data_IF_516982105040
#
_entry.id   IF_516982105040
#
_cell.length_a   1.000
_cell.length_b   1.000
_cell.length_c   1.000
_cell.angle_alpha   90.00
_cell.angle_beta   90.00
_cell.angle_gamma   90.00
#
_symmetry.space_group_name_H-M   'P 1'
#
loop_
_entity.id
_entity.type
_entity.pdbx_description
1 polymer ?
#
# COMPACT_ATOMS: atom_id res chain seq x y z
N UNK A 1 28.66 17.71 11.91
CA UNK A 1 27.65 16.88 12.16
C UNK A 1 26.77 16.71 11.16
N UNK A 2 26.69 15.41 10.40
CA UNK A 2 25.72 14.88 9.65
C UNK A 2 24.35 15.19 10.32
N UNK A 3 22.99 15.94 9.10
CA UNK A 3 21.83 16.07 10.10
C UNK A 3 21.23 15.00 9.52
N UNK A 4 20.47 14.11 10.70
CA UNK A 4 19.72 13.22 9.96
C UNK A 4 18.34 13.44 9.47
N UNK A 5 17.96 12.93 8.28
CA UNK A 5 16.40 13.39 8.29
C UNK A 5 15.34 12.78 9.24
N UNK A 6 14.55 14.18 9.42
CA UNK A 6 13.70 14.05 9.97
C UNK A 6 12.33 13.46 9.31
N UNK A 7 11.47 12.88 9.72
CA UNK A 7 10.05 12.27 10.09
C UNK A 7 9.49 13.05 9.03
N UNK A 8 9.73 14.20 8.76
CA UNK A 8 8.49 15.24 8.56
C UNK A 8 9.46 15.77 6.86
N UNK A 9 10.86 15.12 7.06
CA UNK A 9 11.15 14.82 5.41
C UNK A 9 11.28 13.52 4.66
N UNK A 10 11.25 12.90 5.73
CA UNK A 10 10.74 11.40 4.96
C UNK A 10 9.05 11.18 4.18
N UNK A 11 8.10 11.79 5.24
CA UNK A 11 7.05 12.07 4.71
C UNK A 11 6.60 12.77 3.15
N UNK A 12 7.46 13.98 3.28
CA UNK A 12 7.77 14.46 1.94
C UNK A 12 8.24 14.14 1.13
N UNK A 13 8.82 13.23 1.11
CA UNK A 13 10.13 12.36 0.27
C UNK A 13 9.45 11.55 -0.29
N UNK A 14 8.61 10.42 0.37
CA UNK A 14 8.18 9.66 0.53
C UNK A 14 6.73 9.80 -0.64
N UNK A 15 5.70 11.04 -0.25
CA UNK A 15 4.72 11.66 -0.93
C UNK A 15 5.68 12.08 -2.41
N UNK A 16 6.31 12.71 -2.69
CA UNK A 16 6.44 13.44 -3.90
C UNK A 16 7.59 12.21 -4.89
N UNK A 17 8.00 11.09 -3.89
CA UNK A 17 8.58 9.67 -5.31
C UNK A 17 7.11 8.94 -5.65
N UNK A 18 6.16 8.58 -4.47
CA UNK A 18 5.39 8.41 -5.45
C UNK A 18 4.14 8.94 -6.11
N UNK A 19 4.46 10.16 -5.90
CA UNK A 19 3.42 11.15 -6.81
C UNK A 19 4.13 11.19 -8.11
N UNK A 20 4.95 11.04 -8.53
CA UNK A 20 6.05 10.69 -9.86
C UNK A 20 5.70 9.48 -10.13
N UNK A 21 5.71 8.23 -9.27
CA UNK A 21 4.96 6.93 -9.72
C UNK A 21 3.96 6.87 -10.18
N UNK A 22 3.08 7.38 -9.69
CA UNK A 22 1.35 7.62 -10.02
C UNK A 22 1.32 8.65 -11.60
N UNK A 23 2.14 9.50 -11.57
CA UNK A 23 2.01 10.50 -13.05
C UNK A 23 2.71 9.47 -14.04
N UNK A 24 3.99 9.17 -13.95
CA UNK A 24 4.90 8.73 -14.96
C UNK A 24 5.70 7.48 -14.40
N UNK A 25 4.60 6.28 -14.79
CA UNK A 25 5.11 4.58 -14.10
C UNK A 25 5.88 4.55 -14.86
N UNK A 26 6.24 4.82 -15.99
CA UNK A 26 7.27 4.21 -17.11
C UNK A 26 8.54 4.64 -17.04
N UNK A 27 8.38 6.33 -15.95
CA UNK A 27 10.02 6.52 -15.49
C UNK A 27 11.04 5.55 -15.22
N UNK A 28 12.26 6.15 -15.04
CA UNK A 28 13.07 5.12 -14.20
C UNK A 28 13.19 5.24 -12.56
N UNK A 29 13.06 4.62 -11.62
CA UNK A 29 12.75 4.47 -10.25
C UNK A 29 14.13 3.94 -9.85
N UNK A 30 14.65 4.24 -8.94
CA UNK A 30 16.11 3.27 -8.00
C UNK A 30 15.28 1.57 -6.95
N UNK A 31 13.89 1.63 -7.92
CA UNK A 31 13.29 -0.02 -7.42
C UNK A 31 12.18 0.20 -8.26
N UNK A 32 11.77 -1.28 -8.64
CA UNK A 32 10.93 -2.29 -9.63
C UNK A 32 9.71 -1.41 -9.34
N UNK A 33 9.02 -1.08 -10.34
CA UNK A 33 7.50 -0.42 -11.03
C UNK A 33 6.89 -1.24 -11.91
N UNK A 34 5.62 -1.38 -11.58
CA UNK A 34 4.81 -2.02 -12.55
C UNK A 34 4.51 -3.28 -13.01
N UNK A 35 3.71 -3.67 -14.00
CA UNK A 35 3.19 -4.43 -14.43
C UNK A 35 3.92 -6.00 -14.70
N UNK A 36 5.98 -5.76 -15.19
CA UNK A 36 6.88 -6.48 -14.54
C UNK A 36 6.77 -7.11 -13.47
N UNK A 37 7.05 -6.19 -12.28
CA UNK A 37 7.24 -6.60 -10.71
C UNK A 37 6.21 -7.39 -10.55
N UNK A 38 4.51 -7.15 -10.76
CA UNK A 38 3.47 -7.36 -10.57
C UNK A 38 3.70 -9.02 -10.80
N UNK A 39 3.92 -9.30 -11.79
CA UNK A 39 3.85 -10.55 -12.54
C UNK A 39 5.63 -11.75 -11.80
N UNK A 40 6.56 -10.91 -11.43
CA UNK A 40 8.08 -11.31 -10.57
C UNK A 40 7.38 -11.62 -8.79
N UNK A 41 6.50 -10.71 -8.45
CA UNK A 41 5.98 -11.03 -7.13
C UNK A 41 4.91 -12.19 -6.74
N UNK A 42 4.27 -12.35 -7.87
CA UNK A 42 3.65 -13.73 -7.82
C UNK A 42 2.07 -13.41 -8.21
N UNK A 43 1.70 -11.87 -8.69
CA UNK A 43 0.21 -12.05 -9.11
C UNK A 43 0.22 -12.96 -10.37
N UNK A 44 -1.42 -14.04 -10.26
CA UNK A 44 -1.39 -14.52 -11.40
C UNK A 44 -1.36 -13.81 -12.72
N UNK A 45 -1.20 -14.36 -14.07
CA UNK A 45 -1.21 -13.80 -15.27
C UNK A 45 -2.55 -13.93 -15.70
N UNK A 46 -3.92 -14.78 -15.43
CA UNK A 46 -5.09 -14.42 -15.41
C UNK A 46 -5.95 -13.36 -14.52
N UNK A 47 -5.48 -12.74 -13.43
CA UNK A 47 -5.67 -11.77 -12.75
C UNK A 47 -5.06 -10.46 -13.53
N UNK A 48 -4.03 -10.14 -13.76
CA UNK A 48 -3.48 -9.40 -14.35
C UNK A 48 -4.05 -8.95 -15.47
N UNK A 49 -4.07 -9.54 -16.48
CA UNK A 49 -4.55 -10.01 -17.99
C UNK A 49 -6.19 -9.42 -17.73
N UNK A 50 -6.95 -9.76 -16.98
CA UNK A 50 -8.38 -9.34 -16.86
C UNK A 50 -8.79 -7.79 -15.93
N UNK A 51 -7.71 -7.13 -15.95
CA UNK A 51 -7.58 -5.85 -15.53
C UNK A 51 -6.87 -4.79 -16.52
N UNK A 52 -6.90 -3.96 -16.75
CA UNK A 52 -6.64 -2.97 -17.48
C UNK A 52 -4.85 -2.11 -16.93
N UNK A 53 -4.21 -2.08 -18.08
CA UNK A 53 -2.82 -1.80 -17.09
C UNK A 53 -2.56 -0.90 -16.54
N UNK A 54 -3.78 0.23 -15.95
CA UNK A 54 -4.23 1.10 -15.03
C UNK A 54 -3.43 0.60 -13.86
N UNK A 55 -4.50 -0.81 -13.72
CA UNK A 55 -4.16 -1.43 -12.21
C UNK A 55 -2.85 -1.72 -11.92
N UNK A 56 -1.94 -2.36 -12.98
CA UNK A 56 -0.55 -2.55 -12.64
C UNK A 56 0.70 -1.68 -12.93
N UNK A 57 0.16 -0.60 -13.75
CA UNK A 57 1.37 0.27 -14.26
C UNK A 57 2.47 0.86 -13.30
N UNK A 58 1.88 1.23 -12.31
CA UNK A 58 2.38 2.20 -11.16
C UNK A 58 2.84 1.25 -10.24
N UNK A 59 2.40 -0.40 -9.88
CA UNK A 59 2.39 -1.55 -9.14
C UNK A 59 4.13 -1.39 -8.69
N UNK A 60 4.05 -0.82 -6.89
CA UNK A 60 5.57 -1.15 -6.25
C UNK A 60 5.57 -1.97 -5.14
N UNK A 61 3.96 -3.04 -4.72
CA UNK A 61 4.30 -4.21 -4.28
C UNK A 61 5.22 -5.59 -4.00
N UNK A 62 5.46 -5.77 -2.64
CA UNK A 62 6.34 -6.76 -2.96
C UNK A 62 5.75 -8.66 -3.31
N UNK A 63 4.23 -8.36 -2.68
CA UNK A 63 3.87 -9.65 -3.34
C UNK A 63 2.71 -10.17 -3.53
N UNK A 64 2.18 -10.78 -3.94
CA UNK A 64 0.71 -11.69 -3.93
C UNK A 64 -0.01 -12.06 -2.60
N UNK A 65 -0.72 -11.16 -2.00
CA UNK A 65 -1.14 -11.11 -0.37
C UNK A 65 -2.43 -11.78 -0.11
N UNK A 66 -3.21 -11.95 -1.63
CA UNK A 66 -4.19 -12.27 -1.25
C UNK A 66 -4.67 -13.70 -0.92
N UNK A 67 -4.21 -14.77 -1.00
CA UNK A 67 -4.63 -16.09 -0.54
C UNK A 67 -4.04 -15.90 1.06
N UNK A 68 -3.20 -15.44 1.79
CA UNK A 68 -2.83 -15.84 2.75
C UNK A 68 -4.29 -14.37 3.55
N UNK A 69 -4.60 -13.59 3.21
CA UNK A 69 -5.72 -12.91 3.96
C UNK A 69 -7.12 -13.72 3.93
N UNK A 70 -7.26 -14.99 2.83
CA UNK A 70 -8.49 -15.47 2.81
C UNK A 70 -9.93 -14.92 2.84
N UNK A 71 -9.73 -13.90 2.10
CA UNK A 71 -11.09 -12.75 2.09
C UNK A 71 -12.24 -13.03 1.93
N UNK A 72 -13.30 -12.64 2.63
CA UNK A 72 -14.80 -13.34 2.61
C UNK A 72 -15.53 -12.38 2.25
N UNK A 73 -16.75 -12.58 1.95
CA UNK A 73 -18.26 -11.84 0.99
C UNK A 73 -18.90 -11.42 2.65
N UNK A 74 -18.97 -9.82 2.73
CA UNK A 74 -19.41 -9.02 3.39
C UNK A 74 -17.99 -8.61 4.77
N UNK A 75 -16.63 -8.98 4.48
CA UNK A 75 -15.75 -8.28 5.41
C UNK A 75 -15.28 -6.89 4.84
N UNK A 76 -14.68 -5.85 6.03
CA UNK A 76 -14.59 -5.06 5.71
C UNK A 76 -12.59 -4.72 5.68
N UNK A 77 -12.20 -4.63 4.97
CA UNK A 77 -10.75 -4.88 4.49
C UNK A 77 -10.91 -3.44 4.94
N UNK A 78 -9.27 -3.03 5.01
CA UNK A 78 -8.41 -1.80 4.90
C UNK A 78 -6.96 -2.14 3.97
N UNK A 79 -6.76 -1.48 2.63
CA UNK A 79 -5.54 -1.60 2.01
C UNK A 79 -4.85 -0.30 3.05
N UNK A 80 -3.20 -0.25 3.68
CA UNK A 80 -2.74 0.27 3.69
C UNK A 80 -1.66 0.63 2.91
N UNK A 81 -1.28 1.73 2.52
CA UNK A 81 -0.73 1.79 1.57
C UNK A 81 -1.08 1.52 -0.01
N UNK A 82 -2.49 1.72 -0.15
CA UNK A 82 -3.18 1.19 -1.40
C UNK A 82 -2.52 1.75 -2.99
N UNK A 83 -1.48 1.97 -2.96
CA UNK A 83 -1.24 2.82 -3.97
C UNK A 83 -2.41 3.31 -5.43
N UNK A 84 -1.80 3.03 -6.45
CA UNK A 84 -2.53 2.96 -7.48
C UNK A 84 -3.97 1.87 -7.30
N UNK A 85 -4.43 1.04 -6.38
CA UNK A 85 -5.75 0.56 -5.65
C UNK A 85 -5.34 -1.18 -6.36
N UNK A 86 -4.25 -2.05 -6.90
CA UNK A 86 -4.56 -2.54 -7.35
C UNK A 86 -4.98 -3.78 -6.60
N UNK A 87 -3.97 -3.95 -5.40
CA UNK A 87 -4.69 -4.76 -3.97
C UNK A 87 -6.19 -4.79 -3.76
N UNK A 88 -6.94 -3.07 -3.42
CA UNK A 88 -7.84 -2.74 -3.17
C UNK A 88 -9.27 -3.34 -4.08
N UNK A 89 -8.77 -3.50 -5.05
CA UNK A 89 -9.63 -3.58 -6.29
C UNK A 89 -9.96 -5.42 -6.23
N UNK A 90 -9.13 -5.42 -6.38
CA UNK A 90 -9.07 -7.16 -5.96
C UNK A 90 -9.98 -7.49 -4.51
N UNK A 91 -9.20 -7.07 -4.01
CA UNK A 91 -10.24 -7.20 -2.25
C UNK A 91 -11.59 -6.77 -2.38
N UNK A 92 -12.23 -6.02 -2.78
CA UNK A 92 -13.60 -5.79 -3.34
C UNK A 92 -14.40 -6.34 -4.01
N UNK A 93 -13.51 -7.21 -4.88
CA UNK A 93 -14.30 -8.23 -5.69
C UNK A 93 -14.38 -9.76 -4.57
N UNK A 94 -13.05 -9.40 -3.59
CA UNK A 94 -13.67 -10.70 -2.91
C UNK A 94 -14.21 -10.74 -1.53
N UNK A 95 -14.39 -9.58 -1.11
CA UNK A 95 -15.59 -9.66 -0.48
C UNK A 95 -16.87 -8.90 -0.56
N UNK A 96 -17.32 -8.83 -1.85
CA UNK A 96 -18.16 -8.42 -2.99
C UNK A 96 -19.82 -10.26 -2.97
N UNK A 97 -20.53 -10.08 -2.24
CA UNK A 97 -21.60 -9.07 -1.75
C UNK A 97 -21.49 -8.77 -0.47
N UNK A 98 -21.86 -7.26 -0.07
CA UNK A 98 -21.70 -6.76 1.33
C UNK A 98 -20.69 -6.62 2.21
N UNK A 99 -19.40 -7.03 1.63
CA UNK A 99 -18.38 -6.04 1.93
C UNK A 99 -18.25 -5.12 0.86
N UNK A 100 -16.92 -4.43 2.31
CA UNK A 100 -16.30 -2.82 1.57
C UNK A 100 -14.99 -2.77 1.65
N UNK A 101 -14.29 -2.02 0.54
CA UNK A 101 -13.07 -2.15 1.08
C UNK A 101 -12.51 -0.59 1.29
N UNK A 102 -11.55 -0.09 1.96
CA UNK A 102 -10.95 1.20 2.10
C UNK A 102 -9.06 0.99 1.57
N UNK A 103 -8.84 1.91 0.64
CA UNK A 103 -7.59 2.04 0.42
C UNK A 103 -6.89 3.64 1.51
N UNK A 104 -5.62 3.32 2.04
CA UNK A 104 -5.39 4.31 2.90
C UNK A 104 -3.82 4.80 1.51
N UNK A 105 -3.80 5.88 1.41
CA UNK A 105 -1.88 6.29 0.84
C UNK A 105 -1.67 7.52 1.11
N UNK A 106 -0.29 7.91 1.21
CA UNK A 106 0.03 9.12 1.56
C UNK A 106 0.07 10.05 0.43
N UNK A 107 0.08 9.93 -1.21
CA UNK A 107 -0.04 10.26 -2.10
C UNK A 107 -0.86 10.43 -2.65
N UNK A 108 -1.45 11.92 -3.13
CA UNK A 108 -2.46 12.30 -3.32
C UNK A 108 -2.82 11.42 -4.71
N UNK A 109 -1.97 11.59 -5.96
CA UNK A 109 -2.16 11.09 -7.30
C UNK A 109 -2.17 9.72 -7.24
N UNK A 110 -1.51 8.77 -6.14
CA UNK A 110 -1.62 7.62 -6.25
C UNK A 110 -3.34 7.26 -5.89
N UNK A 111 -3.97 8.06 -4.76
CA UNK A 111 -5.22 8.06 -4.35
C UNK A 111 -6.39 8.57 -6.19
N UNK A 112 -5.91 9.47 -6.43
CA UNK A 112 -6.21 9.60 -7.92
C UNK A 112 -6.57 8.60 -9.01
N UNK A 113 -5.37 7.82 -8.86
CA UNK A 113 -4.98 7.04 -9.66
C UNK A 113 -5.85 5.79 -9.47
N UNK A 114 -6.45 5.13 -8.06
CA UNK A 114 -7.00 4.05 -7.20
C UNK A 114 -8.64 4.45 -7.28
N UNK A 115 -9.22 5.65 -7.18
CA UNK A 115 -10.48 6.30 -7.65
C UNK A 115 -10.64 5.73 -9.66
N UNK A 116 -9.86 6.58 -10.28
CA UNK A 116 -10.33 6.32 -11.79
C UNK A 116 -9.81 4.57 -12.15
N UNK A 117 -8.58 4.15 -11.66
CA UNK A 117 -8.94 2.56 -11.86
C UNK A 117 -10.38 1.72 -11.42
N UNK A 118 -10.62 1.90 -10.27
CA UNK A 118 -11.98 1.53 -9.73
C UNK A 118 -13.41 1.87 -10.73
N UNK A 119 -13.29 3.21 -10.68
CA UNK A 119 -14.55 3.35 -11.74
C UNK A 119 -14.49 2.68 -13.23
N UNK A 120 -13.20 3.01 -13.65
CA UNK A 120 -13.11 2.11 -14.87
C UNK A 120 -13.43 0.67 -14.85
N UNK A 121 -13.42 0.13 -13.64
CA UNK A 121 -14.13 -1.61 -13.24
C UNK A 121 -15.37 -1.41 -13.18
N UNK A 122 -15.81 -0.30 -12.53
CA UNK A 122 -17.53 -0.09 -12.18
C UNK A 122 -17.58 -1.01 -10.97
N UNK A 123 -15.85 -0.75 -10.09
CA UNK A 123 -16.27 -1.42 -8.66
C UNK A 123 -16.91 -0.24 -7.79
N UNK A 124 -17.70 -0.88 -7.19
CA UNK A 124 -18.27 0.15 -6.04
C UNK A 124 -18.51 0.23 -4.53
N UNK A 125 -17.89 -1.22 -4.18
CA UNK A 125 -17.69 -1.32 -2.62
C UNK A 125 -15.97 -1.31 -2.53
N UNK A 126 -15.86 -0.29 -3.10
CA UNK A 126 -14.26 0.44 -2.66
C UNK A 126 -14.12 2.00 -2.38
N UNK A 127 -13.33 2.50 -1.63
CA UNK A 127 -12.89 3.98 -1.14
C UNK A 127 -11.73 4.56 -0.94
N UNK A 128 -11.65 5.38 -1.67
CA UNK A 128 -9.75 5.62 -1.18
C UNK A 128 -10.08 7.07 -0.57
N UNK A 129 -8.68 6.80 0.38
CA UNK A 129 -8.60 8.31 0.93
C UNK A 129 -7.06 8.86 1.22
N UNK A 130 -7.01 9.98 0.89
CA UNK A 130 -5.37 10.36 1.63
C UNK A 130 -5.31 10.55 3.23
N UNK A 131 -4.02 9.73 3.60
CA UNK A 131 -4.20 10.16 4.99
C UNK A 131 -2.68 9.19 5.18
N UNK A 132 -1.95 10.11 6.80
CA UNK A 132 -1.18 9.11 7.49
C UNK A 132 -1.27 8.05 8.45
N UNK A 133 -0.82 6.81 7.74
CA UNK A 133 -0.66 5.43 8.42
C UNK A 133 -0.49 5.77 10.14
N UNK A 134 0.07 6.78 10.62
CA UNK A 134 0.62 7.24 11.76
C UNK A 134 -0.74 7.63 12.72
N UNK A 135 -1.27 8.16 11.63
CA UNK A 135 -2.73 8.69 12.52
C UNK A 135 -3.96 8.32 11.65
N UNK A 136 -4.41 7.22 11.59
CA UNK A 136 -5.22 7.04 10.69
C UNK A 136 -6.88 6.98 10.93
N UNK A 137 -7.53 7.55 10.15
CA UNK A 137 -8.87 8.77 10.33
C UNK A 137 -9.82 7.48 10.26
N UNK A 138 -9.45 6.72 11.37
CA UNK A 138 -10.86 5.54 11.16
C UNK A 138 -11.01 4.93 12.68
N UNK A 139 -12.06 4.86 13.56
CA UNK A 139 -12.75 4.14 14.49
C UNK A 139 -11.54 3.12 15.03
N UNK A 140 -11.47 2.55 16.15
CA UNK A 140 -10.92 0.98 16.67
C UNK A 140 -12.33 0.25 15.93
N UNK A 141 -11.25 -1.09 15.87
CA UNK A 141 -12.38 -1.87 16.13
C UNK A 141 -13.18 -2.24 14.34
N UNK A 142 -12.68 -1.37 13.29
CA UNK A 142 -13.24 -0.87 11.97
C UNK A 142 -13.03 -2.02 10.83
N UNK A 143 -12.24 -2.64 11.08
CA UNK A 143 -11.66 -3.97 9.42
C UNK A 143 -11.22 -4.98 10.23
N UNK A 144 -12.31 -5.63 9.48
CA UNK A 144 -11.80 -7.30 9.45
C UNK A 144 -10.75 -7.93 9.36
N UNK A 145 -9.59 -7.27 8.03
CA UNK A 145 -8.70 -8.11 7.68
C UNK A 145 -7.97 -6.18 7.17
N UNK A 146 -6.53 -6.59 7.34
CA UNK A 146 -5.99 -5.62 6.71
C UNK A 146 -4.82 -6.07 5.99
N UNK A 147 -4.29 -5.27 4.51
CA UNK A 147 -3.68 -5.59 3.44
C UNK A 147 -2.23 -4.90 4.09
N UNK A 148 -1.44 -5.08 3.75
CA UNK A 148 0.16 -4.29 3.79
C UNK A 148 1.17 -4.87 2.82
N UNK A 149 1.35 -3.65 1.76
CA UNK A 149 2.10 -4.54 0.53
C UNK A 149 3.83 -3.65 0.05
N UNK A 150 4.59 -3.42 0.93
CA UNK A 150 5.63 -2.90 1.09
C UNK A 150 5.67 -1.04 1.53
N UNK A 151 4.93 -1.08 2.39
CA UNK A 151 4.87 -0.14 3.12
C UNK A 151 5.64 0.41 4.31
N UNK A 152 5.74 -0.58 5.35
CA UNK A 152 6.05 -0.47 6.75
C UNK A 152 7.80 0.68 6.25
N UNK A 153 8.23 -0.03 5.61
CA UNK A 153 9.90 0.64 5.89
C UNK A 153 9.18 2.03 4.85
N UNK A 154 8.72 2.59 4.32
CA UNK A 154 8.69 3.66 4.29
C UNK A 154 7.83 4.89 5.68
N UNK A 155 7.47 4.59 6.33
CA UNK A 155 7.18 4.84 7.45
C UNK A 155 7.99 5.72 8.82
N UNK A 156 8.18 6.61 8.77
CA UNK A 156 9.40 7.26 10.25
C UNK A 156 9.13 6.49 11.58
N UNK A 157 7.63 5.77 12.19
CA UNK A 157 7.75 5.48 13.05
C UNK A 157 6.57 4.12 12.95
N UNK A 158 7.57 3.28 12.72
CA UNK A 158 7.29 1.87 12.36
C UNK A 158 6.42 1.11 13.81
N UNK A 159 6.62 1.53 14.79
CA UNK A 159 5.62 1.61 16.02
C UNK A 159 4.84 1.74 16.13
N UNK A 160 4.62 3.25 15.78
CA UNK A 160 3.09 3.67 15.76
C UNK A 160 2.12 3.38 14.41
N UNK A 161 2.70 3.09 13.32
CA UNK A 161 1.85 2.36 12.49
C UNK A 161 1.44 0.92 13.08
N UNK A 162 2.10 -0.09 13.63
CA UNK A 162 1.77 -1.24 14.25
C UNK A 162 0.56 -1.04 15.32
N UNK A 163 0.75 -0.15 16.36
CA UNK A 163 -0.46 0.69 16.88
C UNK A 163 -1.36 0.53 16.39
N UNK A 164 -1.24 1.37 15.30
CA UNK A 164 -2.74 1.87 14.58
C UNK A 164 -3.28 0.90 14.01
N UNK A 165 -2.80 -0.06 13.34
CA UNK A 165 -2.60 -1.26 12.78
C UNK A 165 -3.80 -1.98 13.96
N UNK A 166 -3.24 -2.27 15.38
CA UNK A 166 -3.95 -3.19 16.05
C UNK A 166 -5.23 -2.46 16.47
N UNK A 167 -4.96 -1.01 16.50
CA UNK A 167 -6.51 -0.34 16.88
C UNK A 167 -7.83 -0.23 15.87
N UNK A 168 -7.14 -0.09 14.66
CA UNK A 168 -8.59 0.00 13.49
C UNK A 168 -8.91 -1.49 13.32
N UNK A 169 -8.17 -2.74 13.37
CA UNK A 169 -8.65 -3.71 13.64
C UNK A 169 -9.53 -4.35 14.69
N UNK A 170 -11.02 -4.99 14.59
CA UNK A 170 -11.47 -6.02 15.30
C UNK A 170 -10.55 -6.71 15.77
N UNK A 171 -11.13 -6.94 17.09
CA UNK A 171 -10.42 -8.30 17.96
C UNK A 171 -11.32 -9.47 17.23
N UNK A 172 -10.37 -10.17 16.84
CA UNK A 172 -9.80 -11.69 15.84
C UNK A 172 -9.67 -11.21 14.40
N UNK A 173 -9.71 -9.68 14.02
CA UNK A 173 -9.23 -9.27 12.61
C UNK A 173 -7.69 -9.76 12.19
N UNK A 174 -7.74 -9.70 11.14
CA UNK A 174 -5.72 -10.45 10.69
C UNK A 174 -5.31 -9.57 9.73
N UNK A 175 -4.39 -9.35 9.71
CA UNK A 175 -3.45 -8.77 8.72
C UNK A 175 -2.33 -9.82 7.86
N UNK A 176 -2.33 -9.21 6.75
CA UNK A 176 -1.66 -9.86 5.42
C UNK A 176 -0.25 -8.86 5.07
N UNK A 177 0.85 -9.23 5.51
CA UNK A 177 2.33 -8.32 5.69
C UNK A 177 3.13 -8.49 4.96
N UNK A 178 3.67 -7.90 3.63
CA UNK A 178 4.56 -7.96 3.25
C UNK A 178 5.77 -7.03 3.59
N UNK A 179 7.03 -7.07 3.55
CA UNK A 179 8.06 -6.30 3.65
C UNK A 179 9.50 -6.32 3.52
N UNK A 180 10.51 -5.44 3.10
CA UNK A 180 11.37 -6.12 2.86
C UNK A 180 12.21 -6.07 4.71
N UNK A 181 13.06 -6.94 4.88
CA UNK A 181 13.28 -6.92 6.03
C UNK A 181 14.58 -6.94 5.62
N UNK A 182 15.65 -6.60 6.71
CA UNK A 182 17.36 -6.87 6.55
C UNK A 182 17.69 -8.10 7.58
N UNK A 183 18.53 -8.89 7.61
CA UNK A 183 19.15 -10.17 8.51
C UNK A 183 20.12 -9.10 9.48
N UNK A 184 20.78 -8.48 9.19
CA UNK A 184 21.55 -7.09 10.19
C UNK A 184 21.27 -5.88 10.60
N UNK A 185 21.22 -5.38 11.60
CA UNK A 185 20.79 -4.14 11.22
C UNK A 185 21.66 -2.84 10.99
N UNK A 186 21.12 -2.10 9.85
CA UNK A 186 21.74 -1.08 9.15
C UNK A 186 22.45 -0.04 10.61
N UNK A 187 23.62 0.08 9.85
CA UNK A 187 24.74 1.31 10.72
C UNK A 187 24.12 2.60 10.80
N UNK A 188 23.89 2.81 11.93
CA UNK A 188 23.14 4.56 11.97
C UNK A 188 23.74 5.46 10.92
N UNK A 189 25.04 4.83 10.51
CA UNK A 189 25.22 6.39 9.68
C UNK A 189 24.85 6.53 7.86
N UNK A 190 23.99 5.25 8.04
CA UNK A 190 23.93 5.03 6.58
C UNK A 190 22.65 6.09 5.86
N UNK A 191 21.80 6.10 6.76
CA UNK A 191 20.39 6.67 6.26
C UNK A 191 20.61 8.43 6.91
N UNK A 192 21.34 9.05 5.50
CA UNK A 192 21.48 10.49 5.47
C UNK A 192 20.85 11.19 4.96
N UNK A 193 20.30 11.03 3.71
CA UNK A 193 19.49 11.21 2.52
C UNK A 193 18.12 10.49 2.99
N UNK A 194 16.80 11.29 2.11
CA UNK A 194 15.69 10.98 1.76
C UNK A 194 16.14 9.61 0.76
N UNK A 195 16.79 9.76 -0.47
CA UNK A 195 17.82 8.99 -1.13
C UNK A 195 18.06 7.52 -0.62
N UNK A 196 18.92 7.76 0.52
CA UNK A 196 19.11 6.61 1.25
C UNK A 196 18.09 5.71 1.68
N UNK A 197 17.11 6.60 2.13
CA UNK A 197 15.76 5.77 2.82
C UNK A 197 15.07 4.76 2.03
N UNK A 198 15.07 4.93 0.45
CA UNK A 198 14.22 4.43 -0.59
C UNK A 198 15.88 2.94 -1.30
N UNK A 199 16.62 2.91 -0.49
CA UNK A 199 17.67 1.56 -0.75
C UNK A 199 17.52 0.53 -0.49
#
# INVERSE_FOLDING_TARGET
MAKNVTATEIREGVRATFTRVAETPTQAFRFPVGAGLARQVGYPENVLSSLPLLASEAFTGLAYLHPYLNLRPGERVLDLGSGGGLDAVLAARAVSPGGSVTGLDLAEAMIARARALAASLGVKDVEFASGDAEAMPFAGGTFDAVLVNGFFNLCPDKATVARELHRVLRPGGRAAVAEITYTDPLPPTEVRTIDDWFR
#
